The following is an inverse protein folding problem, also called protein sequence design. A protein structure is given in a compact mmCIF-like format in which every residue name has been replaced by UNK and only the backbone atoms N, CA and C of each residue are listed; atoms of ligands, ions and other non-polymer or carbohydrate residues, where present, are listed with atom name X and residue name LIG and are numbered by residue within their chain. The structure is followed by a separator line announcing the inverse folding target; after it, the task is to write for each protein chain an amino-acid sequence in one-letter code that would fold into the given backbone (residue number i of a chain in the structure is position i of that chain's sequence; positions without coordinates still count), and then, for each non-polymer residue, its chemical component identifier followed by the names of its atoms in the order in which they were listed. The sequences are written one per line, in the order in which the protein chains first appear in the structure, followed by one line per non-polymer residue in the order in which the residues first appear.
data_IF_508626923857
#
_entry.id   IF_508626923857
#
_cell.length_a   1.000
_cell.length_b   1.000
_cell.length_c   1.000
_cell.angle_alpha   90.00
_cell.angle_beta   90.00
_cell.angle_gamma   90.00
#
_symmetry.space_group_name_H-M   'P 1'
#
loop_
_entity.id
_entity.type
_entity.pdbx_description
1 polymer ?
#
# COMPACT_ATOMS: atom_id res chain seq x y z
N UNK A 1 -28.45 15.16 18.56
CA UNK A 1 -27.31 16.17 19.25
C UNK A 1 -26.12 16.02 18.29
N UNK A 2 -25.47 17.43 17.85
CA UNK A 2 -24.54 17.33 16.87
C UNK A 2 -23.54 16.90 17.51
N UNK A 3 -22.71 15.85 16.94
CA UNK A 3 -21.29 15.31 17.37
C UNK A 3 -19.97 16.03 15.96
N UNK A 4 -19.33 16.57 16.55
CA UNK A 4 -18.42 17.55 15.73
C UNK A 4 -17.38 16.01 15.08
N UNK A 5 -17.14 16.42 13.97
CA UNK A 5 -16.14 15.44 12.75
C UNK A 5 -14.86 16.19 13.46
N UNK A 6 -14.11 15.04 13.84
CA UNK A 6 -12.85 15.63 13.91
C UNK A 6 -11.69 15.05 12.20
N UNK A 7 -11.79 16.23 11.96
CA UNK A 7 -11.18 16.40 10.26
C UNK A 7 -9.23 15.73 10.82
N UNK A 8 -8.96 14.28 10.40
CA UNK A 8 -7.57 13.86 10.44
C UNK A 8 -7.06 14.53 9.02
N UNK A 9 -5.82 15.36 9.51
CA UNK A 9 -5.64 15.85 8.76
C UNK A 9 -3.83 14.86 8.21
N UNK A 10 -4.06 14.63 7.29
CA UNK A 10 -2.68 13.86 6.58
C UNK A 10 -1.89 14.66 6.90
N UNK A 11 -0.70 13.86 7.48
CA UNK A 11 0.34 14.60 8.08
C UNK A 11 1.29 13.56 7.35
N UNK A 12 1.94 14.37 6.03
CA UNK A 12 3.00 13.42 5.57
C UNK A 12 3.86 12.90 6.88
N UNK A 13 4.35 11.33 7.07
CA UNK A 13 5.81 11.45 7.17
C UNK A 13 7.03 11.60 7.46
N UNK A 14 7.26 12.80 8.53
CA UNK A 14 8.28 14.12 8.66
C UNK A 14 9.26 13.18 9.61
N UNK A 15 10.30 12.67 9.14
CA UNK A 15 11.55 11.85 9.88
C UNK A 15 11.66 12.52 10.83
N UNK A 16 11.10 12.27 12.18
CA UNK A 16 11.09 13.01 13.46
C UNK A 16 12.97 12.08 14.02
N UNK A 17 13.73 12.94 13.64
CA UNK A 17 14.94 12.61 14.30
C UNK A 17 15.34 13.04 15.75
N UNK A 18 15.06 12.27 16.60
CA UNK A 18 15.00 13.15 17.97
C UNK A 18 16.45 12.83 18.22
N UNK A 19 16.66 14.12 18.42
CA UNK A 19 18.90 14.08 18.59
C UNK A 19 18.70 14.87 19.65
N UNK A 20 18.79 13.73 21.37
CA UNK A 20 18.67 14.29 22.43
C UNK A 20 20.23 14.99 22.79
N UNK A 21 20.29 16.22 22.78
CA UNK A 21 21.47 16.54 22.90
C UNK A 21 20.71 17.97 24.22
N UNK A 22 21.65 17.93 25.24
CA UNK A 22 22.18 18.62 26.38
C UNK A 22 22.05 20.18 26.60
N UNK A 23 21.02 21.22 27.26
CA UNK A 23 21.02 22.19 27.74
C UNK A 23 22.38 23.10 28.40
N UNK A 24 22.46 24.38 28.30
CA UNK A 24 21.89 25.00 29.33
C UNK A 24 21.50 26.37 29.16
N UNK A 25 20.65 27.07 29.80
CA UNK A 25 20.04 27.92 30.00
C UNK A 25 20.42 29.60 29.83
N UNK A 26 19.52 30.97 29.90
CA UNK A 26 19.65 31.65 29.01
C UNK A 26 20.41 33.13 29.04
N UNK A 27 20.96 34.02 28.16
CA UNK A 27 20.68 35.61 27.87
C UNK A 27 21.55 36.16 27.21
N UNK A 28 21.00 36.97 26.54
CA UNK A 28 21.89 38.08 25.72
C UNK A 28 21.29 38.04 24.46
N UNK A 29 20.95 39.03 23.45
CA UNK A 29 20.27 39.22 22.03
C UNK A 29 21.42 40.46 21.34
N UNK A 30 21.22 40.41 20.10
CA UNK A 30 21.83 40.85 19.31
C UNK A 30 21.05 40.81 18.00
N UNK A 31 20.82 41.56 16.65
CA UNK A 31 20.05 41.07 15.49
C UNK A 31 21.33 40.74 14.87
N UNK A 32 21.05 39.33 14.36
CA UNK A 32 21.84 38.42 13.53
C UNK A 32 21.11 37.43 12.68
N UNK A 33 21.83 38.08 11.05
CA UNK A 33 21.50 37.34 9.90
C UNK A 33 21.94 35.91 10.09
N UNK A 34 21.32 34.81 10.87
CA UNK A 34 22.03 33.74 10.84
C UNK A 34 20.58 32.91 10.11
N UNK A 35 21.52 31.87 9.42
CA UNK A 35 20.35 30.98 8.28
C UNK A 35 20.08 30.26 9.81
N UNK A 36 18.27 29.99 9.57
CA UNK A 36 17.97 29.44 10.21
C UNK A 36 17.98 28.03 10.59
N UNK A 37 18.32 27.44 11.70
CA UNK A 37 18.84 26.29 12.06
C UNK A 37 17.72 25.14 11.23
N UNK A 38 16.41 25.33 11.17
CA UNK A 38 15.53 24.71 10.30
C UNK A 38 15.90 24.44 8.91
N UNK A 39 16.30 25.58 8.14
CA UNK A 39 16.74 25.47 6.76
C UNK A 39 18.33 24.48 6.74
N UNK A 40 18.77 24.47 7.69
CA UNK A 40 20.17 23.44 7.37
C UNK A 40 19.39 21.75 7.85
N UNK A 41 18.55 21.87 8.70
CA UNK A 41 17.97 20.56 9.22
C UNK A 41 17.12 20.11 7.92
N UNK A 42 16.56 20.44 6.94
CA UNK A 42 15.89 20.16 6.18
C UNK A 42 16.09 20.09 4.89
N UNK A 43 17.67 20.89 4.60
CA UNK A 43 18.66 20.59 3.32
C UNK A 43 19.45 19.27 4.02
N UNK A 44 19.56 18.92 4.65
CA UNK A 44 20.18 17.87 5.04
C UNK A 44 19.71 16.42 4.95
N UNK A 45 18.05 17.08 5.38
CA UNK A 45 17.29 15.65 5.39
C UNK A 45 16.98 15.35 3.68
N UNK A 46 16.93 16.32 3.24
CA UNK A 46 16.88 16.64 1.47
C UNK A 46 18.15 15.34 0.89
N UNK A 47 19.00 15.89 1.67
CA UNK A 47 20.41 15.30 0.81
C UNK A 47 20.32 14.36 1.49
N UNK A 48 20.04 13.76 2.37
CA UNK A 48 19.71 12.04 2.81
C UNK A 48 19.02 11.43 2.11
N UNK A 49 17.95 12.03 2.28
CA UNK A 49 16.87 11.54 1.27
C UNK A 49 16.96 11.06 -0.54
N UNK A 50 18.09 12.11 -1.06
CA UNK A 50 18.43 11.82 -2.26
C UNK A 50 19.64 10.38 -2.59
N UNK A 51 20.58 10.74 -1.41
CA UNK A 51 21.18 9.59 -1.23
C UNK A 51 20.82 8.19 -1.03
N UNK A 52 19.82 7.31 -0.13
CA UNK A 52 18.49 7.00 0.14
C UNK A 52 18.34 6.63 -1.41
N UNK A 53 17.61 7.56 -1.91
CA UNK A 53 16.93 7.29 -3.34
C UNK A 53 18.10 6.51 -4.21
N UNK A 54 18.83 7.51 -4.59
CA UNK A 54 20.35 6.90 -5.24
C UNK A 54 20.82 5.23 -4.83
N UNK A 55 20.92 5.39 -3.79
CA UNK A 55 21.22 3.86 -3.37
C UNK A 55 20.34 2.53 -3.61
N UNK A 56 18.94 2.99 -3.36
CA UNK A 56 17.83 2.01 -3.61
C UNK A 56 17.67 2.06 -5.44
N UNK A 57 17.83 3.13 -5.97
CA UNK A 57 17.76 3.11 -7.59
C UNK A 57 19.25 2.04 -8.14
N UNK A 58 20.46 2.16 -7.37
CA UNK A 58 20.91 1.26 -8.17
C UNK A 58 21.36 -0.11 -7.35
N UNK A 59 19.96 -0.42 -6.75
CA UNK A 59 20.26 -1.64 -5.94
C UNK A 59 19.25 -2.80 -6.89
N UNK A 60 19.57 -3.95 -7.44
CA UNK A 60 18.48 -4.77 -8.13
C UNK A 60 17.16 -4.30 -8.54
N UNK A 61 16.49 -4.91 -9.39
CA UNK A 61 14.94 -4.36 -9.88
C UNK A 61 14.33 -5.08 -8.67
N UNK A 62 14.09 -6.22 -8.83
CA UNK A 62 13.37 -7.12 -7.65
C UNK A 62 12.45 -6.66 -8.19
N UNK A 63 11.18 -6.75 -7.20
CA UNK A 63 9.70 -6.72 -7.72
C UNK A 63 9.32 -6.35 -8.96
N UNK A 64 10.19 -4.75 -9.08
CA UNK A 64 9.96 -3.79 -9.82
C UNK A 64 10.43 -4.02 -11.73
N UNK A 65 11.42 -5.34 -11.21
CA UNK A 65 11.66 -5.73 -12.67
C UNK A 65 10.17 -6.28 -13.56
N UNK A 66 9.97 -5.65 -14.65
CA UNK A 66 9.10 -5.82 -15.94
C UNK A 66 8.09 -7.02 -15.74
N UNK A 67 9.02 -8.28 -15.62
CA UNK A 67 8.47 -9.50 -15.53
C UNK A 67 7.35 -10.10 -14.07
N UNK A 68 8.93 -9.40 -12.95
CA UNK A 68 8.48 -9.74 -11.53
C UNK A 68 7.08 -8.73 -11.14
N UNK A 69 6.82 -7.86 -11.74
CA UNK A 69 5.67 -6.55 -11.93
C UNK A 69 4.76 -7.35 -11.97
N UNK A 70 4.69 -7.65 -13.17
CA UNK A 70 3.63 -8.62 -13.72
C UNK A 70 3.28 -9.64 -13.25
N UNK A 71 3.75 -10.72 -12.92
CA UNK A 71 4.20 -11.95 -11.84
C UNK A 71 3.10 -11.38 -10.61
N UNK A 72 3.66 -10.25 -9.82
CA UNK A 72 2.56 -9.96 -8.41
C UNK A 72 1.79 -9.11 -8.72
N UNK A 73 1.18 -8.95 -9.68
CA UNK A 73 -0.54 -8.55 -10.42
C UNK A 73 -1.21 -9.52 -10.45
N UNK A 74 -0.63 -10.55 -10.86
CA UNK A 74 -1.52 -11.96 -11.30
C UNK A 74 -1.36 -12.46 -9.41
N UNK A 75 -0.37 -12.52 -8.95
CA UNK A 75 -0.56 -13.29 -7.43
C UNK A 75 -1.55 -12.32 -6.54
N UNK A 76 -1.76 -10.99 -6.76
CA UNK A 76 -2.31 -9.91 -5.71
C UNK A 76 -3.98 -10.62 -6.63
N UNK A 77 -3.94 -10.50 -7.74
CA UNK A 77 -5.60 -10.65 -8.60
C UNK A 77 -6.26 -12.23 -8.22
N UNK A 78 -5.04 -13.44 -8.15
CA UNK A 78 -5.57 -14.32 -7.55
C UNK A 78 -5.81 -14.30 -6.15
N UNK A 79 -5.92 -13.39 -5.21
CA UNK A 79 -6.73 -13.17 -3.98
C UNK A 79 -7.78 -12.43 -4.24
N UNK A 80 -7.51 -10.99 -5.19
CA UNK A 80 -8.72 -10.32 -4.81
C UNK A 80 -9.68 -10.03 -5.64
N UNK A 81 -9.36 -11.15 -6.69
CA UNK A 81 -10.72 -11.47 -7.61
C UNK A 81 -10.63 -13.11 -8.01
N UNK A 82 -10.02 -14.17 -7.48
CA UNK A 82 -10.12 -15.34 -7.70
C UNK A 82 -9.44 -15.61 -9.53
N UNK A 83 -8.91 -14.37 -10.31
CA UNK A 83 -8.66 -14.65 -11.49
C UNK A 83 -6.80 -14.50 -11.65
N UNK A 84 -5.98 -14.84 -12.70
CA UNK A 84 -4.83 -14.54 -13.10
C UNK A 84 -4.45 -13.15 -14.26
N UNK A 85 -6.11 -12.97 -14.92
CA UNK A 85 -6.17 -11.79 -15.79
C UNK A 85 -6.66 -10.71 -14.67
N UNK A 86 -5.57 -10.22 -14.36
CA UNK A 86 -5.94 -9.30 -13.28
C UNK A 86 -5.86 -7.81 -14.00
N UNK A 87 -6.05 -7.82 -15.84
CA UNK A 87 -6.69 -6.47 -16.61
C UNK A 87 -7.69 -6.92 -16.63
N UNK A 88 -8.45 -7.62 -16.70
CA UNK A 88 -10.14 -7.45 -16.50
C UNK A 88 -10.97 -6.69 -15.18
N UNK A 89 -10.12 -6.54 -14.45
CA UNK A 89 -10.25 -5.99 -13.26
C UNK A 89 -10.25 -4.42 -13.33
N UNK A 90 -10.05 -3.60 -14.60
CA UNK A 90 -10.29 -2.03 -14.00
C UNK A 90 -11.43 -1.96 -14.07
N UNK A 91 -12.40 -2.27 -14.99
CA UNK A 91 -13.89 -2.27 -14.76
C UNK A 91 -14.88 -2.88 -13.15
N UNK A 92 -14.11 -3.76 -12.65
CA UNK A 92 -14.10 -4.14 -11.58
C UNK A 92 -15.18 -3.52 -10.47
N UNK A 93 -16.09 -3.07 -9.80
CA UNK A 93 -16.66 -2.23 -8.81
C UNK A 93 -18.10 -3.49 -8.57
N UNK A 94 -18.00 -3.45 -7.24
CA UNK A 94 -18.79 -4.37 -5.99
C UNK A 94 -19.03 -3.95 -4.87
N UNK A 95 -20.01 -3.52 -4.03
CA UNK A 95 -20.53 -3.67 -2.78
C UNK A 95 -20.44 -5.08 -2.22
N UNK A 96 -19.12 -5.93 -1.68
CA UNK A 96 -19.08 -6.84 -1.05
C UNK A 96 -19.38 -7.23 0.57
N UNK A 97 -20.34 -6.03 1.00
CA UNK A 97 -20.82 -6.42 2.40
C UNK A 97 -19.61 -6.42 3.13
N UNK A 98 -18.46 -5.75 2.82
CA UNK A 98 -17.33 -5.71 3.78
C UNK A 98 -17.14 -4.39 4.74
N UNK A 99 -18.03 -3.62 4.80
CA UNK A 99 -18.17 -2.23 5.27
C UNK A 99 -17.02 -1.00 4.93
N UNK A 100 -16.68 -1.32 3.52
CA UNK A 100 -15.72 -0.22 2.79
C UNK A 100 -16.84 0.35 1.71
N UNK A 101 -17.78 0.21 1.05
CA UNK A 101 -18.71 0.38 0.41
C UNK A 101 -18.53 -0.20 -0.74
N UNK A 102 -18.07 0.76 -1.94
CA UNK A 102 -18.03 0.07 -3.45
C UNK A 102 -16.48 -0.57 -2.96
N UNK A 103 -16.08 -1.37 -3.58
CA UNK A 103 -14.59 -1.57 -3.98
C UNK A 103 -14.58 -2.02 -5.45
N UNK A 104 -13.40 -1.29 -6.52
CA UNK A 104 -13.50 -0.95 -7.43
C UNK A 104 -11.75 -1.35 -8.26
N UNK A 105 -11.61 -1.25 -9.32
CA UNK A 105 -10.54 -1.66 -10.04
C UNK A 105 -9.35 -2.35 -9.60
N UNK A 106 -8.05 -2.67 -10.41
CA UNK A 106 -7.14 -3.49 -10.14
C UNK A 106 -6.85 -4.09 -9.14
N UNK A 107 -6.95 -3.34 -8.29
CA UNK A 107 -6.40 -3.39 -6.83
C UNK A 107 -7.15 -3.48 -5.73
N UNK A 108 -8.46 -2.92 -5.89
CA UNK A 108 -10.04 -3.30 -4.83
C UNK A 108 -9.96 -1.53 -4.28
N UNK A 109 -9.83 -0.86 -4.85
CA UNK A 109 -9.79 1.05 -4.57
C UNK A 109 -11.60 1.34 -3.80
N UNK A 110 -11.72 1.25 -2.86
CA UNK A 110 -12.74 1.67 -1.89
C UNK A 110 -13.25 3.29 -1.57
N UNK A 111 -14.96 3.36 -1.84
CA UNK A 111 -15.65 4.63 -1.43
C UNK A 111 -15.46 4.78 -0.12
N UNK A 112 -15.01 4.08 0.70
CA UNK A 112 -14.72 4.09 2.18
C UNK A 112 -13.46 4.40 2.99
N UNK A 113 -12.65 3.86 2.17
CA UNK A 113 -11.46 4.33 2.52
C UNK A 113 -10.50 5.45 1.39
N UNK A 114 -10.96 6.41 1.33
CA UNK A 114 -10.42 7.42 0.68
C UNK A 114 -9.99 7.39 -0.70
N UNK A 115 -9.11 5.89 -0.97
CA UNK A 115 -8.23 5.74 -2.40
C UNK A 115 -9.30 6.32 -3.76
N UNK A 116 -10.26 5.10 -3.44
CA UNK A 116 -11.29 5.67 -4.44
C UNK A 116 -11.28 7.30 -4.99
N UNK A 117 -11.50 8.02 -3.77
CA UNK A 117 -11.96 9.27 -4.06
C UNK A 117 -10.72 10.16 -4.75
N UNK A 118 -9.30 9.74 -4.12
CA UNK A 118 -8.03 10.10 -4.35
C UNK A 118 -8.17 9.65 -5.80
N UNK A 119 -8.29 8.70 -6.44
CA UNK A 119 -7.96 8.16 -7.72
C UNK A 119 -9.03 9.08 -8.62
N UNK A 120 -10.14 9.14 -8.49
CA UNK A 120 -10.74 9.84 -9.24
C UNK A 120 -10.82 11.73 -9.10
N UNK A 121 -10.12 11.69 -8.12
CA UNK A 121 -9.69 13.26 -8.05
C UNK A 121 -8.64 13.47 -8.79
N UNK A 122 -7.73 13.18 -8.36
CA UNK A 122 -6.49 12.82 -9.63
C UNK A 122 -6.52 12.39 -11.26
N UNK A 123 -7.39 11.57 -11.44
CA UNK A 123 -8.19 11.55 -12.82
C UNK A 123 -8.66 12.67 -12.84
N UNK A 124 -9.59 13.14 -12.63
CA UNK A 124 -10.39 14.43 -12.67
C UNK A 124 -9.49 15.67 -13.23
N UNK A 125 -8.39 16.01 -12.82
CA UNK A 125 -7.28 17.03 -12.89
C UNK A 125 -6.79 17.12 -13.99
N UNK A 126 -6.82 15.67 -14.50
CA UNK A 126 -5.95 15.69 -15.48
C UNK A 126 -7.03 15.32 -17.07
N UNK A 127 -8.36 15.13 -16.90
CA UNK A 127 -9.83 14.80 -17.52
C UNK A 127 -10.71 15.41 -16.72
N UNK A 128 -10.72 16.68 -16.69
CA UNK A 128 -11.86 17.48 -16.17
C UNK A 128 -13.59 16.78 -16.79
N UNK A 129 -13.53 16.68 -18.12
CA UNK A 129 -15.07 16.48 -18.90
C UNK A 129 -14.89 14.18 -18.78
N UNK A 130 -14.18 13.73 -17.56
CA UNK A 130 -14.39 12.74 -17.45
C UNK A 130 -16.02 12.14 -17.07
N UNK A 131 -16.12 11.11 -17.15
CA UNK A 131 -17.75 10.02 -16.96
C UNK A 131 -17.86 9.87 -15.17
N UNK A 132 -16.94 10.20 -14.39
CA UNK A 132 -16.64 10.35 -13.27
C UNK A 132 -16.36 11.56 -12.41
N UNK A 133 -16.20 12.46 -13.11
CA UNK A 133 -16.00 13.97 -12.20
C UNK A 133 -17.53 14.17 -11.54
N UNK A 134 -18.63 14.03 -12.06
CA UNK A 134 -19.95 14.48 -11.71
C UNK A 134 -20.18 13.62 -10.01
N UNK A 135 -19.74 12.69 -9.83
CA UNK A 135 -19.72 11.85 -8.15
C UNK A 135 -19.07 12.16 -7.27
N UNK A 136 -17.36 13.26 -8.07
CA UNK A 136 -16.91 13.71 -7.00
C UNK A 136 -17.54 14.10 -5.58
N UNK A 137 -18.21 15.13 -5.71
CA UNK A 137 -19.30 15.60 -4.29
C UNK A 137 -19.76 14.68 -3.50
N UNK A 138 -20.37 13.61 -4.37
CA UNK A 138 -20.63 12.05 -3.37
C UNK A 138 -19.83 11.21 -2.60
N UNK A 139 -18.40 10.79 -3.37
CA UNK A 139 -17.36 10.43 -3.21
C UNK A 139 -16.90 10.78 -2.03
N UNK A 140 -17.06 12.66 -1.65
CA UNK A 140 -16.26 13.23 -0.35
C UNK A 140 -16.79 13.44 0.82
N UNK A 141 -18.36 13.15 0.25
CA UNK A 141 -19.62 12.79 1.38
C UNK A 141 -19.72 11.71 2.22
N UNK A 142 -19.59 10.66 1.09
CA UNK A 142 -19.61 8.86 1.67
C UNK A 142 -18.03 8.40 2.11
N UNK A 143 -16.91 9.46 1.73
CA UNK A 143 -15.47 8.88 2.76
C UNK A 143 -15.57 8.69 3.95
N UNK A 144 -14.68 7.56 3.97
CA UNK A 144 -14.84 6.89 5.29
C UNK A 144 -15.93 6.28 6.13
N UNK A 145 -16.84 6.01 5.31
CA UNK A 145 -18.27 5.39 5.38
C UNK A 145 -18.45 4.51 4.20
N UNK A 146 -19.44 3.09 4.93
CA UNK A 146 -20.23 2.32 3.62
C UNK A 146 -21.18 3.22 2.88
N UNK A 147 -21.33 4.30 2.34
CA UNK A 147 -22.57 4.85 2.45
C UNK A 147 -22.49 4.82 0.43
N UNK A 148 -23.92 4.73 0.31
CA UNK A 148 -23.87 4.88 -1.29
C UNK A 148 -24.55 6.36 -1.79
N UNK A 149 -24.88 7.19 -0.86
CA UNK A 149 -25.75 8.00 -0.93
C UNK A 149 -24.99 9.35 -2.34
N UNK A 150 -25.58 9.19 -3.29
CA UNK A 150 -25.29 10.14 -4.43
C UNK A 150 -24.70 9.50 -5.39
N UNK A 151 -24.28 8.01 -4.89
CA UNK A 151 -23.49 6.93 -6.25
C UNK A 151 -24.38 6.43 -7.04
N UNK A 152 -26.01 6.94 -7.54
CA UNK A 152 -26.81 6.30 -8.16
C UNK A 152 -25.88 6.41 -9.95
N UNK A 153 -25.86 5.12 -9.82
CA UNK A 153 -25.39 5.13 -11.34
C UNK A 153 -23.80 5.14 -11.65
N UNK A 154 -23.18 4.97 -10.58
CA UNK A 154 -21.69 4.93 -10.45
C UNK A 154 -21.12 3.86 -10.84
N UNK A 155 -21.33 2.18 -10.22
CA UNK A 155 -20.71 1.02 -11.12
C UNK A 155 -21.12 0.96 -12.45
N UNK A 156 -21.75 1.45 -13.19
CA UNK A 156 -22.11 1.57 -15.13
C UNK A 156 -21.01 2.60 -15.02
N UNK A 157 -20.97 4.26 -14.81
CA UNK A 157 -20.14 4.76 -15.17
C UNK A 157 -18.78 4.61 -14.86
N UNK A 158 -18.45 3.69 -13.72
CA UNK A 158 -16.80 3.22 -14.00
C UNK A 158 -16.66 1.85 -14.58
N UNK A 159 -17.44 1.29 -15.40
CA UNK A 159 -17.55 0.52 -15.88
C UNK A 159 -17.39 1.12 -17.53
N UNK A 160 -18.14 2.18 -18.03
CA UNK A 160 -18.19 2.83 -18.99
C UNK A 160 -16.48 3.54 -19.02
N UNK A 161 -15.78 4.28 -17.76
CA UNK A 161 -14.92 5.07 -17.74
C UNK A 161 -13.07 3.63 -18.03
N UNK A 162 -13.56 2.73 -17.60
CA UNK A 162 -12.73 1.50 -17.48
C UNK A 162 -12.30 1.44 -18.95
N UNK A 163 -13.28 1.36 -20.20
CA UNK A 163 -12.85 1.42 -21.65
C UNK A 163 -11.59 2.04 -21.89
N UNK A 164 -11.88 3.10 -20.97
CA UNK A 164 -10.68 4.45 -21.42
C UNK A 164 -9.12 3.87 -21.40
N UNK A 165 -8.27 4.33 -22.41
CA UNK A 165 -6.65 4.23 -21.66
C UNK A 165 -6.26 4.93 -20.77
N UNK A 166 -7.01 5.83 -20.81
CA UNK A 166 -6.44 7.11 -19.74
C UNK A 166 -7.10 6.88 -18.14
N UNK A 167 -8.51 6.18 -18.22
CA UNK A 167 -8.38 5.91 -16.34
C UNK A 167 -7.80 4.67 -16.01
N UNK A 168 -7.28 3.63 -17.04
CA UNK A 168 -6.60 2.37 -16.39
C UNK A 168 -5.06 3.03 -16.48
N UNK A 169 -4.50 3.90 -16.67
CA UNK A 169 -3.44 4.94 -16.45
C UNK A 169 -3.25 5.03 -15.39
N UNK A 170 -4.76 5.99 -15.05
CA UNK A 170 -4.93 6.52 -13.61
C UNK A 170 -5.01 5.60 -12.75
N UNK A 171 -5.30 4.02 -12.66
CA UNK A 171 -5.09 3.11 -11.93
C UNK A 171 -3.82 2.79 -11.69
N UNK A 172 -3.13 2.30 -12.95
CA UNK A 172 -2.16 1.87 -13.04
C UNK A 172 -0.63 2.16 -11.86
N UNK A 173 -1.06 4.07 -11.88
CA UNK A 173 -0.15 4.66 -11.34
C UNK A 173 -0.73 5.30 -10.13
N UNK A 174 -2.07 4.98 -9.61
CA UNK A 174 -2.57 4.94 -8.33
C UNK A 174 -2.26 3.80 -7.59
N UNK A 175 -1.84 2.34 -7.86
CA UNK A 175 -1.43 1.34 -7.24
C UNK A 175 0.11 1.62 -7.14
N UNK A 176 1.06 2.01 -8.32
CA UNK A 176 1.98 2.07 -8.21
C UNK A 176 2.66 3.48 -7.18
N UNK A 177 2.36 4.75 -6.85
CA UNK A 177 2.50 5.67 -6.18
C UNK A 177 1.97 5.04 -4.52
N UNK A 178 0.89 5.08 -4.86
CA UNK A 178 0.54 4.61 -3.29
C UNK A 178 0.38 2.99 -2.12
N UNK A 179 0.94 2.13 -3.57
CA UNK A 179 1.55 1.11 -2.92
C UNK A 179 2.20 -0.11 -3.36
N UNK A 180 2.56 0.45 -4.67
CA UNK A 180 3.91 -0.74 -5.16
C UNK A 180 4.88 0.05 -5.00
N UNK A 181 5.29 1.22 -4.97
CA UNK A 181 6.62 1.72 -4.95
C UNK A 181 7.30 2.02 -3.63
N UNK A 182 5.70 2.41 -2.75
CA UNK A 182 6.64 2.54 -1.34
C UNK A 182 6.80 1.25 -0.51
N UNK A 183 5.84 -0.17 -1.64
CA UNK A 183 6.39 -1.11 -0.29
C UNK A 183 7.52 -1.55 -1.01
N UNK A 184 8.08 -1.77 -2.46
CA UNK A 184 9.29 -2.29 -2.76
C UNK A 184 10.12 -1.37 -2.08
N UNK A 185 10.51 -0.07 -2.10
CA UNK A 185 11.38 0.80 -1.48
C UNK A 185 11.55 0.32 -0.32
N UNK A 186 10.36 0.22 0.62
CA UNK A 186 10.58 -0.18 2.09
C UNK A 186 11.71 -1.48 2.18
N UNK A 187 10.70 -2.23 1.73
CA UNK A 187 11.86 -4.23 1.35
C UNK A 187 13.37 -4.08 1.18
N UNK A 188 13.52 -2.74 0.00
CA UNK A 188 14.68 -2.61 -0.42
C UNK A 188 15.79 -2.16 1.11
N UNK A 189 14.51 -1.17 1.63
CA UNK A 189 15.79 -0.55 2.97
C UNK A 189 15.91 -1.68 3.69
N UNK A 190 14.91 -2.47 3.95
CA UNK A 190 15.03 -4.00 4.88
C UNK A 190 15.73 -4.78 4.60
N UNK A 191 16.49 -4.93 3.23
CA UNK A 191 17.45 -5.80 2.82
C UNK A 191 16.60 -7.05 2.28
N UNK A 192 14.92 -6.55 1.67
CA UNK A 192 14.25 -8.04 0.93
C UNK A 192 14.81 -8.29 -0.21
N UNK A 193 14.66 -9.34 -0.43
CA UNK A 193 14.84 -10.07 -1.62
C UNK A 193 13.06 -9.47 -2.76
N UNK A 194 13.17 -10.13 -3.50
CA UNK A 194 11.91 -10.07 -4.60
C UNK A 194 10.90 -10.92 -3.81
N UNK A 195 10.62 -11.79 -3.54
CA UNK A 195 9.58 -12.73 -2.62
C UNK A 195 9.59 -11.78 -1.21
N UNK A 196 10.21 -11.02 -0.57
CA UNK A 196 9.85 -10.20 0.79
C UNK A 196 9.56 -8.79 -0.02
N UNK A 197 9.85 -8.47 -1.24
CA UNK A 197 8.96 -7.04 -1.42
C UNK A 197 7.76 -7.71 -2.10
N UNK A 198 7.22 -8.29 -2.73
CA UNK A 198 6.24 -9.31 -2.81
C UNK A 198 5.37 -9.24 -1.86
N UNK A 199 5.44 -10.08 -0.35
CA UNK A 199 4.88 -10.22 1.12
C UNK A 199 4.72 -8.35 1.26
N UNK A 200 5.50 -7.80 1.20
CA UNK A 200 5.00 -6.08 1.60
C UNK A 200 4.52 -5.91 0.93
N UNK A 201 4.17 -5.50 -0.50
CA UNK A 201 2.90 -5.23 -1.65
C UNK A 201 2.07 -5.64 -1.48
N UNK A 202 1.92 -7.32 -1.40
CA UNK A 202 0.57 -7.93 -0.46
C UNK A 202 -0.11 -7.38 0.60
N UNK A 203 0.64 -7.47 1.38
CA UNK A 203 0.26 -6.53 2.94
C UNK A 203 0.24 -4.90 2.67
N UNK A 204 0.54 -4.66 1.72
CA UNK A 204 -0.11 -2.86 1.59
C UNK A 204 -1.29 -2.82 1.18
N UNK A 205 -1.58 -3.37 -0.16
CA UNK A 205 -2.82 -3.88 -1.05
C UNK A 205 -4.02 -3.88 0.13
N UNK A 206 -3.40 -5.14 1.02
CA UNK A 206 -4.39 -5.29 1.46
C UNK A 206 -5.14 -4.49 2.94
N UNK A 207 -3.91 -4.01 3.86
CA UNK A 207 -3.95 -3.12 5.35
C UNK A 207 -3.92 -1.67 5.26
N UNK A 208 -3.55 -1.47 3.85
CA UNK A 208 -3.34 0.18 3.33
C UNK A 208 -2.02 0.28 3.54
N UNK A 209 -1.47 1.56 3.49
CA UNK A 209 -0.27 2.37 3.82
C UNK A 209 -0.42 2.95 5.33
N UNK A 210 -1.40 2.34 5.66
CA UNK A 210 -1.35 3.45 7.48
C UNK A 210 -0.66 2.58 8.32
N UNK A 211 -0.15 3.82 9.39
CA UNK A 211 0.37 3.23 11.20
C UNK A 211 -0.02 2.85 11.83
N UNK A 212 -1.78 2.83 11.55
CA UNK A 212 -2.00 1.90 13.04
C UNK A 212 -1.73 0.35 13.11
N UNK A 213 -2.38 -0.64 14.23
CA UNK A 213 -1.77 -1.74 14.47
C UNK A 213 -2.34 -2.90 13.16
N UNK A 214 -3.07 -2.33 12.40
CA UNK A 214 -3.78 -3.53 11.43
C UNK A 214 -3.04 -2.67 10.37
N UNK A 215 -2.30 -1.49 9.60
CA UNK A 215 -2.06 -1.16 8.46
C UNK A 215 -0.61 -1.99 8.23
N UNK A 216 -0.19 -1.66 7.41
CA UNK A 216 1.22 -1.87 6.56
C UNK A 216 2.30 -1.90 7.91
N UNK A 217 2.94 -0.36 8.36
CA UNK A 217 3.78 -0.30 9.20
C UNK A 217 3.94 -0.62 10.47
N UNK A 218 2.70 -0.55 11.07
CA UNK A 218 2.33 -1.47 12.20
C UNK A 218 2.52 -2.92 12.03
N UNK A 219 2.19 -3.53 11.07
CA UNK A 219 2.59 -4.80 10.67
C UNK A 219 3.81 -5.28 10.38
N UNK A 220 4.30 -4.12 9.53
CA UNK A 220 5.95 -4.35 10.09
C UNK A 220 7.20 -3.75 11.53
N UNK A 221 6.49 -3.07 12.12
CA UNK A 221 7.02 -2.71 13.82
C UNK A 221 6.79 -3.79 13.99
N UNK A 222 5.63 -4.24 14.60
CA UNK A 222 5.76 -5.48 15.31
C UNK A 222 6.14 -6.68 14.77
N UNK A 223 6.74 -6.87 13.45
CA UNK A 223 7.46 -8.14 12.83
C UNK A 223 9.00 -7.51 13.30
N UNK A 224 9.34 -6.39 13.23
CA UNK A 224 11.03 -6.08 13.51
C UNK A 224 10.88 -6.39 15.29
N UNK A 225 10.02 -6.33 16.33
CA UNK A 225 10.30 -6.51 17.86
C UNK A 225 10.38 -8.35 17.42
N UNK A 226 9.75 -9.19 16.82
CA UNK A 226 9.99 -10.52 16.69
C UNK A 226 11.52 -10.93 15.86
N UNK A 227 11.57 -10.03 14.62
CA UNK A 227 13.08 -10.56 14.14
C UNK A 227 13.49 -9.25 13.85
N UNK A 228 15.04 -9.53 13.92
CA UNK A 228 15.53 -8.09 13.19
C UNK A 228 15.48 -8.55 11.33
N UNK A 229 15.44 -7.40 10.59
CA UNK A 229 15.81 -7.31 9.19
C UNK A 229 16.94 -7.66 9.12
N UNK A 230 17.36 -8.08 7.86
CA UNK A 230 18.53 -8.05 6.89
C UNK A 230 19.00 -7.29 6.83
N UNK A 231 18.73 -5.58 6.58
CA UNK A 231 19.58 -4.83 6.86
C UNK A 231 20.03 -4.31 8.48
N UNK A 232 19.58 -5.01 9.40
CA UNK A 232 19.75 -5.35 10.81
C UNK A 232 20.66 -5.96 10.89
N UNK A 233 21.02 -6.88 10.18
CA UNK A 233 22.12 -8.24 10.26
C UNK A 233 21.57 -9.30 10.78
N UNK A 234 19.28 -9.56 10.82
CA UNK A 234 18.99 -11.03 10.76
C UNK A 234 19.01 -11.51 9.36
N UNK A 235 18.51 -12.53 10.09
CA UNK A 235 18.00 -13.55 8.96
C UNK A 235 16.73 -13.49 7.95
N UNK A 236 16.87 -13.25 6.77
CA UNK A 236 15.84 -13.02 5.71
C UNK A 236 14.77 -13.80 6.13
N UNK A 237 15.00 -15.23 6.08
CA UNK A 237 13.74 -15.83 6.11
C UNK A 237 12.86 -15.87 7.54
N UNK A 238 13.80 -15.60 8.78
CA UNK A 238 13.08 -15.36 9.83
C UNK A 238 12.25 -14.23 9.98
N UNK A 239 12.99 -13.37 9.40
CA UNK A 239 11.88 -12.03 9.01
C UNK A 239 10.74 -12.09 8.32
N UNK A 240 10.99 -12.88 7.33
CA UNK A 240 9.82 -12.82 6.40
C UNK A 240 8.40 -14.11 7.11
N UNK A 241 9.23 -14.70 8.08
CA UNK A 241 8.48 -15.70 8.74
C UNK A 241 7.58 -14.99 10.07
N UNK A 242 8.63 -14.26 10.91
CA UNK A 242 8.13 -13.43 11.74
C UNK A 242 6.81 -12.26 11.28
N UNK A 243 7.43 -11.85 10.13
CA UNK A 243 6.07 -10.61 9.31
C UNK A 243 4.84 -11.49 8.96
N UNK A 244 5.05 -12.90 8.32
CA UNK A 244 3.87 -13.47 7.82
C UNK A 244 3.12 -13.51 9.04
N UNK A 245 3.29 -14.12 10.01
CA UNK A 245 2.91 -14.73 11.10
C UNK A 245 1.91 -13.18 11.80
N UNK A 246 2.64 -12.54 12.32
CA UNK A 246 1.88 -10.86 12.70
C UNK A 246 0.74 -10.48 11.48
N UNK A 247 1.39 -10.63 10.28
CA UNK A 247 -0.41 -10.16 9.12
C UNK A 247 -1.52 -11.24 9.31
N UNK A 248 -0.87 -12.58 9.60
CA UNK A 248 -1.67 -13.91 9.85
C UNK A 248 -2.83 -13.31 10.97
N UNK A 249 -2.23 -12.91 12.31
CA UNK A 249 -2.41 -12.95 13.66
C UNK A 249 -3.48 -11.54 13.19
N UNK A 250 -3.51 -10.54 12.58
CA UNK A 250 -4.21 -9.25 12.01
C UNK A 250 -5.14 -9.48 10.86
N UNK A 251 -5.04 -10.48 10.05
CA UNK A 251 -6.08 -11.00 9.44
C UNK A 251 -7.15 -11.19 9.90
N UNK A 252 -6.75 -12.48 11.33
CA UNK A 252 -7.61 -12.71 11.69
C UNK A 252 -8.32 -12.40 12.71
N UNK A 253 -7.89 -11.04 13.19
CA UNK A 253 -8.12 -10.37 14.31
C UNK A 253 -9.33 -9.42 13.46
N UNK A 254 -9.53 -9.57 12.43
CA UNK A 254 -10.74 -8.36 11.53
C UNK A 254 -12.39 -9.41 11.94
N UNK A 255 -13.16 -8.20 11.99
CA UNK A 255 -14.48 -8.68 12.56
C UNK A 255 -15.13 -9.65 11.65
N UNK A 256 -15.73 -10.77 12.43
CA UNK A 256 -16.42 -11.71 11.47
C UNK A 256 -17.63 -11.14 9.96
N UNK A 257 -17.12 -10.93 9.31
CA UNK A 257 -18.15 -10.90 8.18
C UNK A 257 -17.40 -10.39 7.54
N UNK A 258 -16.24 -9.89 7.71
CA UNK A 258 -15.12 -8.91 6.47
C UNK A 258 -14.64 -10.20 5.93
N UNK A 259 -13.93 -10.16 4.40
CA UNK A 259 -13.12 -11.73 3.94
C UNK A 259 -11.88 -11.89 4.18
N UNK A 260 -11.42 -10.89 5.15
CA UNK A 260 -10.20 -10.83 5.58
C UNK A 260 -9.47 -12.13 6.49
N UNK A 261 -10.87 -12.76 7.26
CA UNK A 261 -10.47 -14.23 8.21
C UNK A 261 -9.93 -15.19 7.41
N UNK A 262 -9.59 -15.58 5.69
CA UNK A 262 -9.22 -16.19 5.27
C UNK A 262 -7.98 -16.02 5.03
N UNK A 263 -6.68 -16.85 5.21
CA UNK A 263 -5.35 -16.12 5.22
C UNK A 263 -4.64 -17.34 4.13
N UNK A 264 -4.99 -18.14 3.67
CA UNK A 264 -4.47 -18.47 1.83
C UNK A 264 -3.86 -18.15 1.67
N UNK A 265 -3.81 -16.78 1.06
CA UNK A 265 -2.82 -15.94 0.52
C UNK A 265 -1.64 -16.14 1.07
N UNK A 266 -1.64 -15.85 2.54
CA UNK A 266 -0.35 -16.36 3.39
C UNK A 266 0.01 -17.67 3.14
N UNK A 267 -0.80 -18.62 3.82
CA UNK A 267 -0.45 -20.13 4.45
C UNK A 267 -0.12 -21.04 2.83
N UNK A 268 -0.71 -20.75 1.72
CA UNK A 268 -1.30 -21.67 0.88
C UNK A 268 -0.36 -20.73 -0.69
N UNK A 269 0.34 -20.12 -0.33
CA UNK A 269 1.15 -19.11 -1.46
C UNK A 269 2.40 -18.97 -0.45
N UNK A 270 2.31 -17.32 -0.50
CA UNK A 270 3.91 -16.36 0.19
C UNK A 270 4.94 -17.57 1.11
N UNK A 271 3.84 -18.05 2.23
CA UNK A 271 4.54 -19.27 2.69
C UNK A 271 5.19 -20.20 1.91
N UNK A 272 4.56 -20.93 1.04
CA UNK A 272 4.83 -22.18 0.19
C UNK A 272 5.86 -21.59 -0.45
N UNK A 273 6.36 -20.29 -0.68
CA UNK A 273 6.88 -20.04 -1.81
C UNK A 273 8.58 -19.57 -0.67
N UNK A 274 8.41 -19.34 0.58
CA UNK A 274 9.23 -19.10 1.57
C UNK A 274 9.94 -20.14 2.12
N UNK A 275 9.28 -21.17 2.26
CA UNK A 275 9.52 -22.52 2.53
C UNK A 275 10.37 -23.33 1.49
N UNK A 276 9.76 -23.46 -0.03
CA UNK A 276 11.04 -23.73 -0.81
C UNK A 276 11.77 -22.31 -0.96
N UNK A 277 12.02 -21.52 -0.14
CA UNK A 277 13.52 -20.91 -0.58
C UNK A 277 13.23 -20.30 -2.09
N UNK A 278 12.47 -19.85 -2.17
CA UNK A 278 12.10 -19.12 -3.33
C UNK A 278 12.38 -17.71 -3.63
N UNK A 279 13.34 -17.26 -2.92
CA UNK A 279 13.49 -15.64 -2.63
C UNK A 279 13.18 -14.76 -3.81
N UNK A 280 14.06 -15.13 -5.07
CA UNK A 280 13.90 -14.47 -6.33
C UNK A 280 12.60 -14.57 -6.43
N UNK A 281 11.24 -15.55 -6.35
CA UNK A 281 10.05 -15.32 -7.00
C UNK A 281 10.39 -15.74 -8.33
N UNK A 282 10.81 -16.64 -8.51
CA UNK A 282 11.19 -17.34 -9.66
C UNK A 282 9.94 -18.22 -10.29
N UNK A 283 9.89 -18.26 -11.77
CA UNK A 283 8.23 -19.20 -11.95
C UNK A 283 9.45 -20.47 -12.50
N UNK A 284 8.75 -21.69 -13.05
CA UNK A 284 6.98 -21.96 -12.68
C UNK A 284 7.22 -21.54 -10.74
N UNK A 285 5.39 -20.51 -10.62
CA UNK A 285 5.00 -20.91 -9.52
C UNK A 285 3.74 -21.79 -9.42
N UNK A 286 3.42 -22.49 -8.31
CA UNK A 286 2.39 -22.99 -7.94
C UNK A 286 1.63 -23.14 -6.37
N UNK A 287 0.48 -22.16 -6.66
CA UNK A 287 -0.11 -22.06 -5.32
C UNK A 287 -1.84 -22.28 -5.50
N UNK A 288 -2.20 -21.92 -4.09
CA UNK A 288 -3.75 -21.65 -3.88
C UNK A 288 -4.40 -20.49 -3.07
N UNK A 289 -4.96 -19.98 -3.76
CA UNK A 289 -5.97 -18.92 -2.57
C UNK A 289 -7.07 -19.78 -2.68
N UNK A 290 -7.98 -19.81 -1.80
CA UNK A 290 -9.14 -20.02 -1.31
C UNK A 290 -9.86 -21.33 -1.89
N UNK A 291 -8.39 -22.07 -1.68
CA UNK A 291 -8.70 -23.80 -1.85
C UNK A 291 -8.74 -23.81 -3.91
N UNK A 292 -8.84 -22.63 -4.72
CA UNK A 292 -8.67 -23.29 -6.33
C UNK A 292 -6.78 -22.65 -6.37
N UNK A 293 -6.54 -23.53 -7.91
CA UNK A 293 -5.20 -23.72 -7.71
C UNK A 293 -4.89 -22.95 -8.97
N UNK A 294 -4.04 -22.39 -8.98
CA UNK A 294 -2.95 -21.49 -9.78
C UNK A 294 -1.90 -21.57 -9.83
N UNK A 295 -1.06 -21.74 -11.56
CA UNK A 295 -0.22 -21.79 -12.02
C UNK A 295 0.35 -20.08 -13.11
N UNK A 296 1.50 -20.28 -12.61
CA UNK A 296 2.38 -19.41 -14.01
C UNK A 296 3.71 -20.18 -14.20
N UNK A 297 3.90 -19.80 -15.52
CA UNK A 297 5.28 -20.41 -16.07
C UNK A 297 6.40 -19.66 -16.43
#
# INVERSE_FOLDING_TARGET
MKRAGCLFLAIAPVATLVVYLLGPDPDAGGPDDRPSASQGSDALADETQRELEERIRKMPAGLAAKDKKELAQKLVSSAENSTLDWRANYGYIEDIGDGNGYTAGIIGFCSGTHDMLELVERYTEEHPDNGLAEYLPALRAVDGTDSHEGLDGFPEAWEQEAKKPEFRAAQDEMRDDEYFEPAVRQAKMDGLSTLGQFIYYDAMVLHGPGTAPNGFYGIRERAMEKARTKAEGGKEEAYLKAFLDVRREVMKAEKPGRRHGDTSRIDTAQRAFLEAGNFALDTPLEWKVYGDPYRVK
#
